data_IF_389057111290
#
_entry.id   IF_389057111290
#
_cell.length_a   1.000
_cell.length_b   1.000
_cell.length_c   1.000
_cell.angle_alpha   90.00
_cell.angle_beta   90.00
_cell.angle_gamma   90.00
#
_symmetry.space_group_name_H-M   'P 1'
#
loop_
_entity.id
_entity.type
_entity.pdbx_description
1 polymer ?
#
# COMPACT_ATOMS: atom_id res chain seq x y z
N UNK A 1 14.86 23.17 30.39
CA UNK A 1 13.23 23.36 29.84
C UNK A 1 13.10 23.07 28.13
N UNK A 2 12.59 22.52 28.01
CA UNK A 2 12.39 21.75 26.24
C UNK A 2 13.26 22.14 25.36
N UNK A 3 14.01 21.25 25.22
CA UNK A 3 14.60 20.73 23.70
C UNK A 3 13.41 20.20 22.89
N UNK A 4 12.49 20.50 22.15
CA UNK A 4 11.69 19.81 21.42
C UNK A 4 12.02 20.17 19.91
N UNK A 5 12.76 18.37 19.47
CA UNK A 5 13.64 18.27 18.34
C UNK A 5 12.76 18.81 16.83
N UNK A 6 13.43 19.36 16.03
CA UNK A 6 13.55 19.23 14.88
C UNK A 6 12.67 18.34 13.85
N UNK A 7 12.37 17.08 14.15
CA UNK A 7 11.57 16.23 13.16
C UNK A 7 10.24 16.59 13.44
N UNK A 8 9.58 17.04 14.40
CA UNK A 8 8.34 17.77 14.05
C UNK A 8 7.56 18.07 13.04
N UNK A 9 8.99 19.56 12.95
CA UNK A 9 8.28 20.80 12.19
C UNK A 9 8.25 20.28 10.60
N UNK A 10 9.21 18.59 10.21
CA UNK A 10 9.70 18.36 8.57
C UNK A 10 7.95 17.58 8.82
N UNK A 11 7.32 16.72 10.21
CA UNK A 11 6.06 15.87 9.71
C UNK A 11 4.89 16.84 9.44
N UNK A 12 5.04 17.95 10.07
CA UNK A 12 3.56 18.82 10.08
C UNK A 12 3.99 19.26 8.79
N UNK A 13 4.89 19.38 7.79
CA UNK A 13 5.02 20.25 6.67
C UNK A 13 5.13 18.74 5.35
N UNK A 14 5.17 18.11 5.70
CA UNK A 14 4.66 17.11 4.66
C UNK A 14 3.16 16.43 4.93
N UNK A 15 2.77 16.58 6.26
CA UNK A 15 1.31 16.20 6.72
C UNK A 15 0.47 17.14 5.86
N UNK A 16 0.75 18.80 5.97
CA UNK A 16 0.22 19.64 5.47
C UNK A 16 0.21 19.57 3.90
N UNK A 17 0.91 19.76 3.03
CA UNK A 17 1.48 19.49 1.82
C UNK A 17 0.41 17.76 1.53
N UNK A 18 0.51 16.67 2.37
CA UNK A 18 -0.34 16.12 1.49
C UNK A 18 -1.85 16.23 1.90
N UNK A 19 -2.15 16.93 3.02
CA UNK A 19 -3.30 17.44 2.91
C UNK A 19 -4.05 17.96 1.67
N UNK A 20 -3.09 18.91 1.29
CA UNK A 20 -3.37 20.12 0.27
C UNK A 20 -3.43 19.67 -1.34
N UNK A 21 -2.81 18.30 -1.35
CA UNK A 21 -2.78 17.63 -2.60
C UNK A 21 -3.91 16.76 -2.75
N UNK A 22 -3.95 16.01 -1.61
CA UNK A 22 -5.31 14.86 -1.40
C UNK A 22 -6.71 15.38 -1.73
N UNK A 23 -6.95 17.11 -1.35
CA UNK A 23 -8.03 17.98 -1.72
C UNK A 23 -8.04 18.70 -3.28
N UNK A 24 -6.69 18.64 -3.50
CA UNK A 24 -6.28 19.40 -4.98
C UNK A 24 -6.87 18.43 -5.81
N UNK A 25 -6.45 17.37 -5.75
CA UNK A 25 -6.67 16.07 -6.34
C UNK A 25 -8.09 15.49 -6.63
N UNK A 26 -8.89 15.96 -4.98
CA UNK A 26 -10.37 15.44 -5.05
C UNK A 26 -11.13 16.92 -6.15
N UNK A 27 -10.22 18.13 -6.11
CA UNK A 27 -11.09 19.05 -6.35
C UNK A 27 -10.91 18.86 -8.00
N UNK A 28 -9.52 18.31 -8.34
CA UNK A 28 -9.36 18.11 -9.69
C UNK A 28 -10.25 17.25 -10.49
N UNK A 29 -10.38 15.60 -9.97
CA UNK A 29 -11.45 14.81 -10.30
C UNK A 29 -12.58 15.29 -10.55
N UNK A 30 -13.07 16.21 -9.24
CA UNK A 30 -15.04 16.73 -9.15
C UNK A 30 -14.78 17.73 -10.55
N UNK A 31 -13.97 19.10 -11.28
CA UNK A 31 -14.13 19.69 -11.82
C UNK A 31 -13.91 18.92 -13.00
N UNK A 32 -13.01 17.81 -13.33
CA UNK A 32 -12.92 16.94 -14.85
C UNK A 32 -14.77 16.38 -15.08
N UNK A 33 -15.31 16.31 -14.37
CA UNK A 33 -16.43 15.29 -13.95
C UNK A 33 -17.63 16.10 -14.65
N UNK A 34 -17.44 17.39 -14.37
CA UNK A 34 -18.48 18.12 -15.06
C UNK A 34 -18.35 18.38 -16.39
N UNK A 35 -17.24 18.46 -17.01
CA UNK A 35 -16.95 19.00 -18.50
C UNK A 35 -17.41 18.48 -19.26
N UNK A 36 -17.42 17.00 -19.29
CA UNK A 36 -17.14 15.76 -19.97
C UNK A 36 -18.58 15.01 -19.43
N UNK A 37 -19.88 14.88 -20.76
CA UNK A 37 -20.69 13.34 -20.31
C UNK A 37 -20.09 12.26 -20.37
N UNK A 38 -19.29 12.19 -19.48
CA UNK A 38 -18.62 10.70 -19.70
C UNK A 38 -20.14 9.70 -18.68
N UNK A 39 -19.86 8.61 -19.39
CA UNK A 39 -20.89 7.63 -18.59
C UNK A 39 -19.80 6.53 -18.04
N UNK A 40 -20.47 6.82 -16.83
CA UNK A 40 -19.44 6.11 -15.78
C UNK A 40 -20.31 5.09 -15.58
N UNK A 41 -19.61 3.63 -16.24
CA UNK A 41 -20.50 2.27 -16.28
C UNK A 41 -19.97 2.07 -14.44
N UNK A 42 -21.40 1.68 -13.65
CA UNK A 42 -21.22 1.17 -12.05
C UNK A 42 -20.73 -0.50 -12.23
N UNK A 43 -19.37 -1.03 -11.85
CA UNK A 43 -19.21 -2.82 -11.86
C UNK A 43 -20.62 -3.02 -10.73
N UNK A 44 -20.90 -4.33 -10.28
CA UNK A 44 -21.77 -5.40 -9.78
C UNK A 44 -21.29 -4.63 -8.14
N UNK A 45 -19.98 -3.75 -8.24
CA UNK A 45 -20.67 -3.74 -6.38
C UNK A 45 -20.58 -2.33 -6.32
N UNK A 46 -20.99 -1.10 -6.93
CA UNK A 46 -21.21 0.31 -7.19
C UNK A 46 -20.62 0.80 -7.72
N UNK A 47 -18.78 0.39 -7.97
CA UNK A 47 -17.52 1.42 -7.95
C UNK A 47 -17.95 1.79 -9.52
N UNK A 48 -17.07 2.87 -9.53
CA UNK A 48 -16.82 3.72 -10.79
C UNK A 48 -16.05 2.92 -11.64
N UNK A 49 -16.41 2.61 -13.08
CA UNK A 49 -15.35 2.25 -14.03
C UNK A 49 -15.62 3.06 -15.08
N UNK A 50 -14.43 2.86 -15.91
CA UNK A 50 -14.19 3.53 -16.51
C UNK A 50 -13.35 3.13 -18.06
N UNK A 51 -14.40 3.36 -19.42
CA UNK A 51 -13.80 2.43 -20.66
C UNK A 51 -12.23 3.41 -20.94
N UNK A 52 -11.64 2.64 -21.79
CA UNK A 52 -10.06 3.58 -22.42
C UNK A 52 -10.52 4.77 -22.77
N UNK A 53 -11.54 5.26 -23.26
CA UNK A 53 -11.78 6.39 -23.92
C UNK A 53 -12.04 7.69 -22.77
N UNK A 54 -12.78 7.08 -21.72
CA UNK A 54 -13.18 8.20 -20.66
C UNK A 54 -11.99 8.27 -19.53
N UNK A 55 -11.38 7.30 -19.40
CA UNK A 55 -9.70 7.15 -18.23
C UNK A 55 -9.00 8.47 -19.46
N UNK A 56 -8.94 8.05 -20.82
CA UNK A 56 -7.59 8.85 -21.29
C UNK A 56 -8.56 10.43 -21.47
N UNK A 57 -9.85 10.94 -21.39
CA UNK A 57 -10.29 12.18 -20.93
C UNK A 57 -10.17 12.71 -19.95
N UNK A 58 -10.60 12.00 -19.07
CA UNK A 58 -10.52 12.26 -17.51
C UNK A 58 -8.84 12.79 -17.07
N UNK A 59 -7.70 11.85 -17.64
CA UNK A 59 -6.43 12.27 -17.05
C UNK A 59 -6.46 13.09 -18.30
N UNK A 60 -6.10 13.37 -19.24
CA UNK A 60 -6.22 14.52 -20.32
C UNK A 60 -4.99 14.01 -20.79
N UNK A 61 -5.19 12.59 -21.74
CA UNK A 61 -4.30 12.02 -22.36
C UNK A 61 -4.94 11.22 -23.52
N UNK A 62 -3.95 10.54 -24.37
CA UNK A 62 -4.68 9.81 -25.88
C UNK A 62 -5.34 8.54 -24.99
N UNK A 63 -6.28 7.99 -25.70
CA UNK A 63 -6.22 6.84 -25.73
C UNK A 63 -5.19 5.70 -26.32
N UNK A 64 -4.29 5.82 -26.78
CA UNK A 64 -2.85 5.59 -27.11
C UNK A 64 -1.53 5.32 -26.00
N UNK A 65 -1.83 6.78 -25.09
CA UNK A 65 -1.05 6.68 -24.05
C UNK A 65 -1.79 6.01 -22.81
N UNK A 66 -2.91 5.87 -22.84
CA UNK A 66 -3.36 4.33 -21.63
C UNK A 66 -2.92 3.29 -22.02
N UNK A 67 -3.23 3.06 -23.20
CA UNK A 67 -2.91 1.62 -24.14
C UNK A 67 -1.48 1.38 -23.47
N UNK A 68 -0.19 2.60 -24.09
CA UNK A 68 1.17 2.10 -23.70
C UNK A 68 1.38 1.69 -21.98
N UNK A 69 0.30 2.73 -21.22
CA UNK A 69 1.11 2.44 -19.98
C UNK A 69 0.27 0.90 -19.46
N UNK A 70 -1.06 0.55 -19.85
CA UNK A 70 -1.40 -0.50 -19.62
C UNK A 70 -0.63 -1.80 -20.42
N UNK A 71 0.01 -1.59 -21.51
CA UNK A 71 1.13 -2.50 -22.05
C UNK A 71 2.80 -2.74 -21.42
N UNK A 72 2.86 -1.63 -20.34
CA UNK A 72 3.88 -1.75 -19.58
C UNK A 72 3.48 -1.92 -17.89
N UNK A 73 2.49 -2.48 -17.53
CA UNK A 73 1.83 -3.25 -16.66
C UNK A 73 1.63 -1.89 -15.41
N UNK A 74 1.97 -0.13 -15.80
CA UNK A 74 1.29 0.36 -15.28
C UNK A 74 0.01 1.04 -15.00
N UNK A 75 -0.90 0.32 -15.54
CA UNK A 75 -2.35 0.57 -15.58
C UNK A 75 -2.74 -1.04 -15.70
N UNK A 76 -4.00 -1.72 -15.05
CA UNK A 76 -4.44 -3.11 -14.47
C UNK A 76 -5.70 -2.57 -15.00
N UNK A 77 -6.34 -3.15 -16.41
CA UNK A 77 -7.81 -3.33 -17.00
C UNK A 77 -8.30 -4.11 -15.48
N UNK A 78 -9.30 -3.98 -15.79
CA UNK A 78 -10.18 -5.06 -15.18
C UNK A 78 -10.94 -5.60 -16.67
N UNK A 79 -11.69 -6.52 -16.47
CA UNK A 79 -12.10 -7.31 -17.81
C UNK A 79 -13.84 -7.47 -17.47
N UNK A 80 -14.63 -6.99 -18.58
CA UNK A 80 -15.97 -7.52 -18.34
C UNK A 80 -16.17 -8.99 -18.65
N UNK A 81 -17.68 -9.74 -18.26
CA UNK A 81 -17.69 -10.88 -19.15
C UNK A 81 -18.00 -10.55 -20.40
N UNK A 82 -18.26 -9.17 -21.17
CA UNK A 82 -18.32 -9.37 -22.64
C UNK A 82 -16.55 -8.84 -23.08
N UNK A 83 -15.61 -9.13 -22.72
CA UNK A 83 -14.42 -9.12 -22.98
C UNK A 83 -13.90 -7.41 -23.47
N UNK A 84 -14.56 -6.61 -22.56
CA UNK A 84 -14.29 -4.84 -22.48
C UNK A 84 -13.64 -4.88 -21.75
N UNK A 85 -12.15 -3.76 -21.82
CA UNK A 85 -11.64 -3.33 -20.74
C UNK A 85 -12.14 -2.06 -20.23
N UNK A 86 -11.93 -2.45 -18.99
CA UNK A 86 -12.59 -1.23 -17.54
C UNK A 86 -11.50 -0.99 -16.77
N UNK A 87 -11.22 0.38 -16.35
CA UNK A 87 -10.66 0.67 -15.41
C UNK A 87 -11.04 1.42 -14.41
N UNK A 88 -10.64 1.24 -13.40
CA UNK A 88 -10.93 1.55 -11.66
C UNK A 88 -10.81 2.87 -11.66
N UNK A 89 -11.05 3.47 -10.36
CA UNK A 89 -10.48 5.10 -10.12
C UNK A 89 -9.11 5.07 -9.58
N UNK A 90 -8.89 3.99 -9.00
CA UNK A 90 -7.65 3.40 -9.17
C UNK A 90 -6.35 3.64 -10.08
N UNK A 91 -6.54 2.98 -10.88
CA UNK A 91 -6.30 3.08 -12.22
C UNK A 91 -5.94 4.97 -12.70
N UNK A 92 -7.35 5.25 -12.74
CA UNK A 92 -7.81 6.64 -12.83
C UNK A 92 -6.12 7.72 -11.98
N UNK A 93 -6.25 7.49 -11.21
CA UNK A 93 -5.15 7.86 -9.81
C UNK A 93 -3.73 7.63 -10.59
N UNK A 94 -3.45 6.59 -10.65
CA UNK A 94 -2.13 6.32 -11.28
C UNK A 94 -2.36 6.99 -12.18
N UNK A 95 -3.18 6.86 -13.23
CA UNK A 95 -2.44 7.42 -14.36
C UNK A 95 -2.03 9.33 -14.31
N UNK A 96 -3.20 9.47 -13.88
CA UNK A 96 -2.59 11.31 -13.63
C UNK A 96 -1.92 11.78 -12.72
N UNK A 97 -1.27 10.71 -11.82
CA UNK A 97 -0.03 10.17 -10.95
C UNK A 97 1.50 10.32 -12.14
N UNK A 98 1.31 9.04 -12.93
CA UNK A 98 2.24 9.10 -14.24
C UNK A 98 1.94 10.09 -15.17
N UNK A 99 1.33 10.72 -15.63
CA UNK A 99 1.41 11.99 -16.37
C UNK A 99 1.73 13.18 -15.33
N UNK A 100 1.85 13.41 -14.23
CA UNK A 100 2.35 14.52 -13.47
C UNK A 100 3.50 14.12 -13.09
N UNK A 101 4.28 12.99 -13.16
CA UNK A 101 5.98 12.85 -13.18
C UNK A 101 6.18 12.75 -14.52
N UNK A 102 5.95 12.86 -15.51
CA UNK A 102 6.17 12.84 -16.95
C UNK A 102 6.51 14.65 -16.83
N UNK A 103 5.62 15.23 -16.82
CA UNK A 103 5.48 16.99 -17.03
C UNK A 103 7.24 16.88 -16.32
N UNK A 104 7.41 16.79 -14.73
CA UNK A 104 8.38 16.59 -14.19
C UNK A 104 9.78 15.85 -14.51
N UNK A 105 9.63 15.75 -16.10
CA UNK A 105 10.99 14.57 -16.60
C UNK A 105 11.17 13.94 -15.71
N UNK A 106 10.81 12.83 -15.04
CA UNK A 106 11.22 12.10 -14.10
C UNK A 106 11.56 10.53 -14.96
N UNK A 107 12.43 9.60 -14.77
CA UNK A 107 12.61 8.77 -15.78
C UNK A 107 11.92 7.54 -15.44
N UNK A 108 11.46 6.81 -16.79
CA UNK A 108 10.30 5.75 -16.55
C UNK A 108 10.48 4.88 -15.20
N UNK A 109 12.19 4.48 -14.78
CA UNK A 109 12.06 3.63 -13.75
C UNK A 109 11.74 4.22 -12.40
N UNK A 110 12.14 5.83 -12.58
CA UNK A 110 11.93 6.72 -10.46
C UNK A 110 10.12 6.41 -10.91
N UNK A 111 9.06 7.37 -11.75
CA UNK A 111 8.03 6.75 -12.28
C UNK A 111 7.79 5.77 -11.64
N UNK A 112 8.12 4.35 -11.74
CA UNK A 112 7.50 2.92 -11.84
C UNK A 112 7.84 2.84 -10.30
N UNK A 113 8.94 3.01 -9.64
CA UNK A 113 8.86 2.59 -8.15
C UNK A 113 8.19 4.01 -7.40
N UNK A 114 7.63 5.26 -7.53
CA UNK A 114 6.88 6.58 -6.61
C UNK A 114 5.92 5.75 -7.03
N UNK A 115 5.19 5.20 -8.01
CA UNK A 115 3.69 4.91 -8.46
C UNK A 115 3.66 3.45 -7.30
N UNK A 116 4.57 2.26 -7.72
CA UNK A 116 3.91 1.23 -6.76
C UNK A 116 4.12 1.46 -5.23
N UNK A 117 4.75 2.60 -4.98
CA UNK A 117 4.57 2.97 -3.46
C UNK A 117 3.79 3.52 -3.02
N UNK A 118 3.05 4.29 -3.72
CA UNK A 118 1.80 5.34 -3.42
C UNK A 118 0.86 4.62 -3.94
N UNK A 119 0.59 3.94 -4.90
CA UNK A 119 -0.79 3.35 -5.23
C UNK A 119 -0.03 2.02 -5.43
N UNK A 120 -0.07 1.11 -4.72
CA UNK A 120 0.31 -0.58 -4.63
C UNK A 120 -0.43 -1.38 -5.47
N UNK A 121 -0.20 -2.16 -6.89
CA UNK A 121 -0.55 -3.10 -7.30
C UNK A 121 -1.23 -4.09 -6.51
N UNK A 122 -1.96 -5.05 -7.06
CA UNK A 122 -2.52 -5.79 -5.92
C UNK A 122 -1.44 -7.02 -6.03
N UNK A 123 -0.54 -7.11 -7.23
CA UNK A 123 0.79 -8.23 -7.10
C UNK A 123 1.40 -7.61 -6.10
N UNK A 124 1.97 -6.55 -6.09
CA UNK A 124 2.83 -5.89 -5.00
C UNK A 124 2.36 -6.24 -3.27
N UNK A 125 0.98 -5.97 -3.60
CA UNK A 125 0.34 -6.48 -2.07
C UNK A 125 0.75 -7.85 -1.75
N UNK A 126 0.00 -9.11 -2.67
CA UNK A 126 -0.20 -10.02 -2.48
C UNK A 126 1.71 -10.71 -2.30
N UNK A 127 2.70 -9.89 -2.65
CA UNK A 127 3.64 -10.13 -2.37
C UNK A 127 4.06 -9.77 -1.22
N UNK A 128 3.53 -8.69 -0.46
CA UNK A 128 3.94 -8.33 0.75
C UNK A 128 2.97 -8.92 2.17
N UNK A 129 2.15 -9.19 1.67
CA UNK A 129 1.15 -10.71 2.42
C UNK A 129 2.07 -11.57 2.28
N UNK A 130 2.31 -11.91 1.60
CA UNK A 130 3.44 -13.59 1.49
C UNK A 130 4.39 -13.20 2.31
N UNK A 131 5.20 -12.17 2.33
CA UNK A 131 6.13 -11.94 2.54
C UNK A 131 6.25 -11.63 4.42
N UNK A 132 5.35 -10.95 4.99
CA UNK A 132 4.59 -10.98 6.08
C UNK A 132 4.68 -12.44 6.52
N UNK A 133 3.68 -12.80 6.23
CA UNK A 133 3.46 -14.50 6.37
C UNK A 133 4.64 -15.29 6.25
N UNK A 134 5.71 -15.43 5.70
CA UNK A 134 6.75 -15.99 6.13
C UNK A 134 7.74 -15.61 7.13
N UNK A 135 7.37 -14.16 7.34
CA UNK A 135 8.26 -13.43 8.38
C UNK A 135 7.43 -14.32 9.62
N UNK A 136 6.38 -14.13 10.19
CA UNK A 136 5.67 -14.63 11.06
C UNK A 136 6.11 -16.05 11.51
N UNK A 137 6.08 -17.32 9.79
CA UNK A 137 6.39 -18.07 10.12
C UNK A 137 7.83 -18.21 11.13
N UNK A 138 8.95 -17.76 10.63
CA UNK A 138 10.16 -17.45 11.15
C UNK A 138 10.23 -17.34 12.47
N UNK A 139 9.40 -16.24 12.56
CA UNK A 139 9.40 -16.17 14.21
C UNK A 139 8.87 -17.09 14.96
N UNK A 140 7.68 -17.68 14.78
CA UNK A 140 7.01 -18.91 15.19
C UNK A 140 7.87 -19.94 15.12
N UNK A 141 9.19 -20.37 13.99
CA UNK A 141 10.30 -21.16 14.27
C UNK A 141 11.15 -20.79 15.66
N UNK A 142 11.37 -20.04 15.40
CA UNK A 142 12.70 -19.01 16.64
C UNK A 142 11.92 -19.23 17.73
N UNK A 143 10.74 -18.83 17.89
CA UNK A 143 9.77 -18.84 19.08
C UNK A 143 9.91 -20.50 19.47
N UNK A 144 9.40 -21.13 18.85
CA UNK A 144 9.74 -22.71 19.13
C UNK A 144 11.09 -23.19 19.42
N UNK A 145 11.88 -22.80 18.88
CA UNK A 145 13.44 -23.43 19.26
C UNK A 145 14.09 -22.25 20.63
N UNK A 146 13.18 -21.35 21.09
CA UNK A 146 13.52 -20.89 22.17
C UNK A 146 13.18 -21.58 23.74
N UNK A 147 11.67 -21.85 23.20
CA UNK A 147 10.86 -22.75 24.15
C UNK A 147 11.35 -24.11 24.48
N UNK A 148 12.36 -24.74 23.41
CA UNK A 148 12.67 -25.73 23.64
C UNK A 148 14.24 -26.02 24.29
N UNK A 149 14.89 -25.01 24.06
CA UNK A 149 15.94 -24.56 24.51
C UNK A 149 15.51 -24.78 26.37
N UNK A 150 14.32 -23.25 26.44
CA UNK A 150 14.19 -23.39 27.79
C UNK A 150 13.28 -24.65 28.48
N UNK A 151 12.88 -25.35 27.79
CA UNK A 151 11.88 -27.20 28.61
C UNK A 151 13.35 -27.61 28.59
N UNK A 152 14.53 -27.62 28.80
CA UNK A 152 15.67 -28.58 28.60
C UNK A 152 16.24 -27.89 29.63
N UNK A 153 15.98 -26.59 30.05
CA UNK A 153 16.90 -25.90 31.22
C UNK A 153 16.37 -26.71 32.61
N UNK A 154 17.49 -26.80 33.61
CA UNK A 154 17.04 -27.36 35.12
C UNK A 154 15.97 -25.98 35.51
N UNK A 155 15.39 -26.72 36.44
CA UNK A 155 14.20 -25.67 37.35
C UNK A 155 14.73 -24.72 38.01
N UNK A 156 15.95 -24.41 38.39
CA UNK A 156 16.91 -23.59 38.56
C UNK A 156 17.14 -22.35 37.93
N UNK A 157 17.76 -22.71 36.77
CA UNK A 157 17.90 -21.95 35.40
C UNK A 157 16.57 -20.96 35.35
N UNK A 158 15.93 -21.52 34.87
CA UNK A 158 14.26 -21.47 34.42
C UNK A 158 14.10 -20.03 35.18
N UNK A 159 14.28 -20.10 36.79
CA UNK A 159 13.81 -19.23 37.36
C UNK A 159 14.55 -17.79 37.49
N UNK A 160 16.03 -18.38 37.24
CA UNK A 160 17.10 -17.16 37.20
C UNK A 160 16.69 -16.47 35.78
N UNK A 161 16.34 -17.39 34.78
CA UNK A 161 15.80 -16.67 33.58
C UNK A 161 14.71 -15.94 33.56
N UNK A 162 13.57 -16.46 34.37
CA UNK A 162 12.18 -15.32 34.32
C UNK A 162 12.62 -14.16 35.25
N UNK A 163 13.39 -14.11 36.39
CA UNK A 163 13.54 -13.08 36.87
C UNK A 163 14.86 -12.18 36.30
N UNK A 164 15.39 -12.45 34.92
CA UNK A 164 16.20 -11.54 34.39
C UNK A 164 15.21 -11.28 33.22
N UNK A 165 14.20 -11.33 32.63
CA UNK A 165 13.04 -11.17 31.94
C UNK A 165 12.40 -9.46 32.73
N UNK A 166 12.39 -8.57 31.82
CA UNK A 166 11.53 -7.30 31.91
C UNK A 166 10.23 -8.14 32.23
N UNK A 167 8.89 -7.47 33.08
CA UNK A 167 7.62 -8.15 33.23
C UNK A 167 6.71 -7.53 32.11
N UNK A 168 7.32 -6.74 31.04
CA UNK A 168 6.29 -7.00 29.61
C UNK A 168 7.15 -8.11 29.10
N UNK A 169 7.89 -8.58 29.13
CA UNK A 169 8.56 -10.00 28.33
C UNK A 169 8.25 -11.02 29.15
N UNK A 170 7.80 -11.57 30.46
CA UNK A 170 7.23 -12.05 31.17
C UNK A 170 5.79 -12.19 30.76
N UNK A 171 5.07 -11.82 30.57
CA UNK A 171 3.45 -11.75 29.98
C UNK A 171 3.15 -12.53 28.90
N UNK A 172 4.14 -11.64 27.71
CA UNK A 172 4.13 -12.23 26.36
C UNK A 172 4.83 -13.88 26.54
N UNK A 173 5.89 -14.21 27.12
CA UNK A 173 6.47 -15.30 27.13
C UNK A 173 5.92 -16.19 28.28
N UNK A 174 4.59 -15.92 29.03
CA UNK A 174 3.80 -16.57 29.49
C UNK A 174 2.15 -16.86 28.60
N UNK A 175 2.18 -16.24 28.09
CA UNK A 175 1.08 -16.13 27.29
C UNK A 175 1.28 -17.28 25.99
N UNK A 176 2.82 -17.09 25.28
CA UNK A 176 3.05 -18.11 24.95
C UNK A 176 3.29 -19.32 25.22
N UNK A 177 3.59 -19.68 25.90
CA UNK A 177 3.59 -20.57 26.88
C UNK A 177 2.06 -21.81 27.32
N UNK A 178 0.82 -20.73 27.17
CA UNK A 178 -0.54 -21.12 27.77
C UNK A 178 -1.17 -21.13 26.40
N UNK A 179 -0.96 -20.62 25.11
CA UNK A 179 -1.03 -20.81 24.00
C UNK A 179 -0.61 -22.36 23.16
N UNK A 180 0.51 -22.85 23.30
CA UNK A 180 1.07 -23.88 23.04
C UNK A 180 1.35 -25.18 23.84
N UNK A 181 0.67 -25.37 25.23
CA UNK A 181 -0.06 -25.87 26.48
C UNK A 181 -1.77 -26.83 26.16
#
# INVERSE_FOLDING_TARGET
MLLQSDDEFHNFQFRSEKNNKLVQDTVHILNYSHNYNVMVGRDIDGAETYRISELAALAGVTKRTVDYYTNLGLLTPARSCSNYRYYDENALKRLIFIVDCKKQRLALSDIKDRLENQFPSSAKLDDEIGNLALEIDHMNQNISGILHRFERLKPEDRDKLKSKLPPEKLAVFQSFMLLLS
#
